data_IF_303932677844
#
_entry.id   IF_303932677844
#
_cell.length_a   1.000
_cell.length_b   1.000
_cell.length_c   1.000
_cell.angle_alpha   90.00
_cell.angle_beta   90.00
_cell.angle_gamma   90.00
#
_symmetry.space_group_name_H-M   'P 1'
#
loop_
_entity.id
_entity.type
_entity.pdbx_description
1 polymer ?
#
# COMPACT_ATOMS: atom_id res chain seq x y z
N UNK A 1 -10.92 -5.48 27.14
CA UNK A 1 -11.65 -4.77 26.97
C UNK A 1 -13.22 -4.92 26.80
N UNK A 2 -13.77 -4.01 27.49
CA UNK A 2 -15.20 -4.28 27.81
C UNK A 2 -16.40 -3.37 26.04
N UNK A 3 -16.13 -3.47 25.73
CA UNK A 3 -16.76 -2.85 24.51
C UNK A 3 -18.11 -3.13 23.88
N UNK A 4 -19.36 -2.70 23.99
CA UNK A 4 -20.57 -3.56 23.61
C UNK A 4 -20.64 -3.79 21.99
N UNK A 5 -21.35 -4.63 21.67
CA UNK A 5 -21.38 -5.05 19.84
C UNK A 5 -21.73 -4.21 19.32
N UNK A 6 -22.45 -3.12 19.51
CA UNK A 6 -22.63 -2.27 18.53
C UNK A 6 -21.24 -0.78 18.10
N UNK A 7 -20.58 -0.59 19.76
CA UNK A 7 -19.60 -0.11 19.02
C UNK A 7 -18.27 -0.83 18.47
N UNK A 8 -18.01 -2.00 18.50
CA UNK A 8 -17.51 -2.71 18.12
C UNK A 8 -17.92 -2.94 16.80
N UNK A 9 -18.85 -2.97 16.03
CA UNK A 9 -18.86 -2.63 14.75
C UNK A 9 -18.97 -1.69 14.39
N UNK A 10 -19.06 -0.76 14.93
CA UNK A 10 -18.99 1.08 14.30
C UNK A 10 -17.62 0.98 14.00
N UNK A 11 -16.69 0.58 15.29
CA UNK A 11 -15.62 1.24 15.19
C UNK A 11 -14.52 0.44 14.41
N UNK A 12 -15.09 -1.29 14.09
CA UNK A 12 -14.45 -2.16 13.38
C UNK A 12 -14.52 -1.49 11.67
N UNK A 13 -15.66 -0.58 11.05
CA UNK A 13 -15.78 -0.18 9.99
C UNK A 13 -15.38 0.95 9.76
N UNK A 14 -15.04 1.76 10.57
CA UNK A 14 -13.49 2.82 10.38
C UNK A 14 -13.18 2.60 9.32
N UNK A 15 -12.08 1.35 9.59
CA UNK A 15 -10.80 1.08 8.69
C UNK A 15 -11.47 0.62 7.17
N UNK A 16 -12.38 0.38 7.24
CA UNK A 16 -13.09 -0.26 5.87
C UNK A 16 -13.12 1.56 5.50
N UNK A 17 -13.62 2.27 5.51
CA UNK A 17 -14.62 3.35 5.27
C UNK A 17 -13.20 4.31 4.94
N UNK A 18 -12.35 4.60 5.78
CA UNK A 18 -10.91 4.88 5.62
C UNK A 18 -10.22 4.50 4.19
N UNK A 19 -10.37 3.20 4.10
CA UNK A 19 -9.94 2.90 2.73
C UNK A 19 -10.23 3.29 1.61
N UNK A 20 -11.49 3.14 1.64
CA UNK A 20 -12.15 3.21 0.23
C UNK A 20 -12.21 4.99 -0.05
N UNK A 21 -11.89 5.87 0.98
CA UNK A 21 -11.66 7.26 0.81
C UNK A 21 -10.37 7.68 0.59
N UNK A 22 -9.09 6.45 1.12
CA UNK A 22 -7.96 6.70 0.51
C UNK A 22 -7.38 6.38 -0.60
N UNK A 23 -8.33 5.04 -1.07
CA UNK A 23 -8.00 4.75 -2.68
C UNK A 23 -8.59 6.11 -3.57
N UNK A 24 -9.68 6.41 -3.78
CA UNK A 24 -10.17 7.85 -4.24
C UNK A 24 -8.95 8.80 -4.33
N UNK A 25 -8.84 9.35 -2.99
CA UNK A 25 -7.80 10.20 -2.81
C UNK A 25 -6.22 10.17 -3.10
N UNK A 26 -6.00 8.44 -3.01
CA UNK A 26 -4.88 8.88 -4.03
C UNK A 26 -4.76 8.72 -5.18
N UNK A 27 -5.71 8.30 -6.14
CA UNK A 27 -6.31 8.33 -7.30
C UNK A 27 -5.84 9.99 -7.88
N UNK A 28 -6.97 10.55 -7.72
CA UNK A 28 -7.33 11.62 -7.45
C UNK A 28 -5.64 13.14 -7.22
N UNK A 29 -4.77 12.36 -5.90
CA UNK A 29 -3.61 12.91 -5.91
C UNK A 29 -3.10 13.12 -6.81
N UNK A 30 -2.15 11.99 -7.17
CA UNK A 30 -1.34 11.49 -7.53
C UNK A 30 -1.72 12.06 -9.45
N UNK A 31 -3.00 12.07 -10.09
CA UNK A 31 -3.13 12.46 -11.26
C UNK A 31 -3.37 13.94 -11.51
N UNK A 32 -3.51 14.69 -10.08
CA UNK A 32 -3.14 16.27 -9.83
C UNK A 32 -1.83 16.83 -9.87
N UNK A 33 -1.05 15.99 -8.89
CA UNK A 33 0.49 15.91 -8.78
C UNK A 33 0.89 15.77 -10.43
N UNK A 34 0.43 14.92 -11.25
CA UNK A 34 1.05 14.67 -12.80
C UNK A 34 0.53 16.04 -13.72
N UNK A 35 -0.62 16.11 -13.58
CA UNK A 35 -1.23 17.29 -14.72
C UNK A 35 -0.49 18.58 -14.24
N UNK A 36 0.08 19.04 -13.01
CA UNK A 36 0.86 19.89 -12.28
C UNK A 36 2.33 19.99 -12.78
N UNK A 37 2.83 18.65 -12.96
CA UNK A 37 4.37 18.98 -12.79
C UNK A 37 4.82 18.27 -14.62
N UNK A 38 3.73 17.60 -15.38
CA UNK A 38 3.88 16.81 -16.32
C UNK A 38 5.17 15.55 -16.28
N UNK A 39 5.50 15.03 -14.65
CA UNK A 39 6.42 14.48 -14.30
C UNK A 39 5.59 13.07 -13.88
N UNK A 40 5.63 11.45 -14.47
CA UNK A 40 5.11 11.16 -14.12
C UNK A 40 5.38 10.18 -13.31
N UNK A 41 7.33 10.01 -13.50
CA UNK A 41 7.94 9.47 -11.56
C UNK A 41 7.63 10.01 -10.74
N UNK A 42 7.94 11.39 -10.99
CA UNK A 42 7.29 11.89 -9.34
C UNK A 42 6.16 12.20 -8.68
N UNK A 43 4.70 12.02 -9.99
CA UNK A 43 3.52 12.37 -9.30
C UNK A 43 3.47 10.68 -8.76
N UNK A 44 3.75 9.33 -9.48
CA UNK A 44 3.29 7.97 -8.70
C UNK A 44 4.31 7.94 -7.54
N UNK A 45 5.56 8.72 -7.35
CA UNK A 45 6.41 8.57 -5.75
C UNK A 45 5.85 9.24 -5.01
N UNK A 46 5.32 10.65 -5.41
CA UNK A 46 5.29 11.71 -4.25
C UNK A 46 3.83 11.26 -3.60
N UNK A 47 3.08 10.37 -3.77
CA UNK A 47 1.70 9.67 -3.62
C UNK A 47 2.35 8.15 -2.73
N UNK A 48 2.62 7.98 -3.38
CA UNK A 48 3.02 6.28 -3.04
C UNK A 48 4.00 5.76 -1.54
N UNK A 49 5.68 6.75 -1.86
CA UNK A 49 6.47 6.37 -0.98
C UNK A 49 6.11 7.29 0.23
N UNK A 50 5.39 8.54 0.53
CA UNK A 50 5.20 8.67 2.03
C UNK A 50 4.16 8.23 2.47
N UNK A 51 3.16 7.70 1.51
CA UNK A 51 1.87 6.82 1.92
C UNK A 51 1.85 5.47 2.75
N UNK A 52 2.75 4.42 2.12
CA UNK A 52 3.41 3.81 2.96
C UNK A 52 4.35 4.29 3.80
N UNK A 53 4.94 5.07 4.10
CA UNK A 53 5.78 5.42 5.14
C UNK A 53 5.15 6.27 6.76
N UNK A 54 4.27 6.60 5.93
CA UNK A 54 3.03 6.96 7.12
C UNK A 54 2.35 5.98 7.93
N UNK A 55 1.51 5.28 6.90
CA UNK A 55 0.94 3.96 7.31
C UNK A 55 2.09 3.13 8.43
N UNK A 56 3.10 2.98 7.80
CA UNK A 56 4.26 2.10 9.19
C UNK A 56 4.58 3.07 10.20
N UNK A 57 4.47 4.23 10.40
CA UNK A 57 4.69 5.05 11.58
C UNK A 57 3.62 4.66 12.65
N UNK A 58 2.26 4.77 11.67
CA UNK A 58 1.02 4.70 12.30
C UNK A 58 0.85 3.31 13.28
N UNK A 59 1.31 2.08 12.17
CA UNK A 59 1.34 0.94 13.05
C UNK A 59 1.96 0.60 14.44
N UNK A 60 2.95 1.65 14.58
CA UNK A 60 3.39 1.20 15.95
C UNK A 60 2.62 1.67 17.20
N UNK A 61 2.46 3.20 17.68
CA UNK A 61 1.06 3.84 18.20
C UNK A 61 0.07 2.83 18.70
N UNK A 62 -0.17 1.96 16.88
CA UNK A 62 -1.39 1.21 17.17
C UNK A 62 -1.42 -0.16 17.87
N UNK A 63 0.18 -0.67 18.04
CA UNK A 63 0.41 -1.80 18.32
C UNK A 63 0.61 -2.40 20.06
N UNK A 64 0.98 -0.54 20.67
CA UNK A 64 1.31 -0.40 22.13
C UNK A 64 0.55 0.33 22.44
N UNK A 65 -0.01 0.72 21.94
CA UNK A 65 -1.24 1.65 23.22
C UNK A 65 -2.13 0.64 23.90
N UNK A 66 -2.35 0.73 25.00
CA UNK A 66 -3.44 0.21 25.86
C UNK A 66 -4.80 0.69 26.07
N UNK A 67 -4.95 1.59 24.75
CA UNK A 67 -6.49 2.48 24.67
C UNK A 67 -6.91 1.91 23.58
N UNK A 68 -7.84 0.76 23.14
CA UNK A 68 -8.61 0.36 22.29
C UNK A 68 -9.04 1.40 21.24
N UNK A 69 -9.48 2.23 21.86
CA UNK A 69 -10.29 3.58 20.46
C UNK A 69 -8.58 4.42 19.67
N UNK A 70 -7.91 4.46 20.60
CA UNK A 70 -6.41 5.26 19.97
C UNK A 70 -5.99 3.89 19.31
N UNK A 71 -6.25 2.68 19.54
CA UNK A 71 -5.51 1.93 18.59
C UNK A 71 -6.21 1.37 17.36
N UNK A 72 -7.62 1.33 17.40
CA UNK A 72 -8.31 1.42 16.59
C UNK A 72 -7.91 3.14 15.15
N UNK A 73 -8.11 3.96 15.58
CA UNK A 73 -7.61 5.11 15.15
C UNK A 73 -6.46 5.69 14.53
N UNK A 74 -5.18 4.70 15.17
CA UNK A 74 -4.14 4.81 14.63
C UNK A 74 -4.52 3.32 13.65
N UNK A 75 -4.83 2.56 13.58
CA UNK A 75 -5.41 1.93 12.07
C UNK A 75 -6.13 2.09 11.41
N UNK A 76 -7.28 2.89 11.85
CA UNK A 76 -8.04 3.76 10.59
C UNK A 76 -7.23 4.59 9.86
N UNK A 77 -6.13 5.39 10.61
CA UNK A 77 -5.35 6.45 9.46
C UNK A 77 -4.08 5.71 9.11
N UNK A 78 -3.65 4.29 9.22
CA UNK A 78 -2.53 4.11 9.34
C UNK A 78 -3.16 2.94 7.49
N UNK A 79 -4.44 2.49 7.41
CA UNK A 79 -5.49 2.08 6.47
C UNK A 79 -5.80 2.84 5.42
N UNK A 80 -5.63 4.65 5.63
CA UNK A 80 -6.26 5.44 5.05
C UNK A 80 -4.87 5.62 3.82
N UNK A 81 -3.89 5.69 4.84
CA UNK A 81 -2.40 5.82 4.14
C UNK A 81 -1.74 4.79 3.17
N UNK A 82 -2.42 3.68 3.71
CA UNK A 82 -1.82 2.60 2.83
C UNK A 82 -2.91 2.62 1.62
N UNK A 83 -4.20 2.74 2.12
CA UNK A 83 -4.61 2.75 0.28
C UNK A 83 -4.36 3.92 -0.49
N UNK A 84 -4.30 4.94 -0.23
CA UNK A 84 -3.27 6.60 -0.95
C UNK A 84 -2.58 5.69 -1.95
N UNK A 85 -1.70 4.49 -1.64
CA UNK A 85 -0.34 4.01 -2.69
C UNK A 85 -1.39 3.60 -3.84
N UNK A 86 -2.77 2.92 -4.11
CA UNK A 86 -3.16 1.80 -4.83
C UNK A 86 -3.48 2.52 -5.79
N UNK A 87 -3.78 3.84 -6.14
CA UNK A 87 -3.73 4.67 -7.64
C UNK A 87 -2.45 4.12 -8.14
N UNK A 88 -1.71 5.09 -7.74
CA UNK A 88 0.18 5.07 -8.40
C UNK A 88 -0.15 3.58 -8.11
N UNK A 89 -0.29 2.84 -7.66
CA UNK A 89 0.13 1.43 -8.05
C UNK A 89 -0.28 0.66 -9.17
N UNK A 90 -1.95 1.00 -9.60
CA UNK A 90 -2.46 0.46 -10.48
C UNK A 90 -1.66 1.13 -11.55
N UNK A 91 -2.16 2.64 -11.56
CA UNK A 91 -1.08 3.31 -13.34
C UNK A 91 -0.03 2.90 -13.45
N UNK A 92 0.74 2.61 -12.23
CA UNK A 92 2.80 2.06 -12.81
C UNK A 92 2.55 1.48 -14.14
N UNK A 93 1.34 -0.53 -14.01
CA UNK A 93 1.33 -1.07 -15.12
C UNK A 93 1.25 -0.64 -16.39
N UNK A 94 -0.11 0.52 -16.04
CA UNK A 94 -0.12 1.53 -17.16
C UNK A 94 0.81 2.23 -18.25
N UNK A 95 1.40 3.02 -17.25
CA UNK A 95 2.55 3.58 -17.96
C UNK A 95 3.79 2.98 -18.18
N UNK A 96 4.25 1.70 -18.09
CA UNK A 96 5.54 1.32 -18.50
C UNK A 96 4.73 -0.24 -19.32
N UNK A 97 3.62 -0.50 -18.99
CA UNK A 97 3.11 -2.10 -20.20
C UNK A 97 2.62 -1.04 -21.41
N UNK A 98 2.49 -0.52 -21.56
CA UNK A 98 1.63 0.36 -23.07
C UNK A 98 1.28 -0.48 -23.92
N UNK A 99 0.78 -1.28 -24.85
CA UNK A 99 0.10 -2.10 -25.17
C UNK A 99 0.33 -3.51 -24.43
N UNK A 100 1.00 -3.75 -23.94
CA UNK A 100 0.97 -5.17 -23.00
C UNK A 100 0.62 -4.70 -21.60
N UNK A 101 -0.18 -3.58 -21.43
CA UNK A 101 -0.38 -2.95 -19.83
C UNK A 101 -1.52 -4.12 -18.91
N UNK A 102 -2.62 -4.66 -19.69
CA UNK A 102 -2.95 -6.00 -19.31
C UNK A 102 -1.96 -7.13 -18.99
N UNK A 103 -1.07 -7.80 -19.46
CA UNK A 103 -0.52 -8.42 -18.71
C UNK A 103 0.79 -7.92 -17.49
N UNK A 104 1.04 -7.03 -17.77
CA UNK A 104 2.14 -6.27 -16.78
C UNK A 104 0.99 -6.51 -15.14
N UNK A 105 -0.30 -5.75 -15.60
CA UNK A 105 -1.35 -5.37 -14.14
C UNK A 105 -1.51 -7.34 -14.06
N UNK A 106 -1.47 -8.03 -14.94
CA UNK A 106 -1.50 -9.40 -14.08
C UNK A 106 -0.56 -10.34 -13.39
N UNK A 107 0.66 -9.71 -13.79
CA UNK A 107 1.72 -10.48 -12.82
C UNK A 107 1.59 -9.87 -11.71
N UNK A 108 1.36 -8.30 -11.87
CA UNK A 108 1.53 -7.91 -10.61
C UNK A 108 0.09 -8.32 -9.80
N UNK A 109 -0.84 -8.40 -10.25
CA UNK A 109 -2.14 -8.97 -9.54
C UNK A 109 -1.40 -10.56 -9.05
N UNK A 110 -1.06 -11.45 -9.72
CA UNK A 110 -0.43 -12.47 -9.51
C UNK A 110 0.36 -12.73 -8.30
N UNK A 111 1.66 -11.55 -8.22
CA UNK A 111 2.39 -11.82 -7.27
C UNK A 111 1.95 -11.09 -5.76
N UNK A 112 0.97 -10.48 -5.62
CA UNK A 112 0.18 -9.19 -4.87
C UNK A 112 -1.11 -10.98 -4.44
N UNK A 113 -1.84 -11.75 -4.99
CA UNK A 113 -2.35 -12.43 -4.74
C UNK A 113 -1.71 -13.29 -3.98
N UNK A 114 -0.24 -14.23 -4.65
CA UNK A 114 0.34 -14.89 -3.68
C UNK A 114 0.66 -14.70 -2.15
N UNK A 115 1.50 -13.37 -2.52
CA UNK A 115 1.39 -12.15 -0.66
C UNK A 115 0.44 -12.45 0.11
N UNK A 116 -0.88 -12.11 -0.47
CA UNK A 116 -1.90 -12.09 0.40
C UNK A 116 -2.31 -13.63 0.95
N UNK A 117 -1.83 -14.69 0.11
CA UNK A 117 -2.39 -15.81 0.84
C UNK A 117 -1.22 -16.34 2.11
N UNK A 118 0.19 -15.59 1.68
CA UNK A 118 0.78 -15.70 3.06
C UNK A 118 0.37 -15.05 4.32
N UNK A 119 0.34 -13.91 4.10
CA UNK A 119 0.42 -13.16 5.12
C UNK A 119 -0.48 -13.84 5.92
N UNK A 120 -1.45 -14.05 5.84
CA UNK A 120 -2.84 -14.62 7.23
C UNK A 120 -1.68 -16.02 8.10
N UNK A 121 -0.41 -16.89 6.75
CA UNK A 121 -0.22 -17.83 7.41
C UNK A 121 1.15 -17.12 8.81
N UNK A 122 1.94 -16.23 8.03
CA UNK A 122 2.56 -15.54 8.58
C UNK A 122 2.46 -14.79 10.18
N UNK A 123 0.79 -13.81 9.89
CA UNK A 123 0.65 -13.50 10.88
C UNK A 123 -0.07 -14.59 12.46
N UNK A 124 -0.37 -15.82 11.49
CA UNK A 124 -0.78 -16.66 12.85
C UNK A 124 0.65 -17.39 13.37
N UNK A 125 1.87 -17.31 12.77
CA UNK A 125 2.75 -18.12 13.25
C UNK A 125 3.18 -17.30 14.49
N UNK A 126 2.89 -15.97 14.41
CA UNK A 126 3.69 -14.61 15.07
C UNK A 126 2.50 -14.36 16.62
N UNK A 127 1.44 -14.80 16.22
CA UNK A 127 0.42 -14.97 17.58
C UNK A 127 0.47 -15.72 18.29
N UNK A 128 1.04 -17.05 17.50
CA UNK A 128 0.78 -18.50 18.00
C UNK A 128 2.29 -18.71 19.05
N UNK A 129 3.61 -17.73 18.45
CA UNK A 129 4.96 -16.99 19.58
C UNK A 129 4.35 -16.71 20.57
N UNK A 130 3.21 -16.15 20.60
CA UNK A 130 2.98 -15.92 21.99
C UNK A 130 3.15 -13.64 21.74
N UNK A 131 3.41 -13.83 20.41
CA UNK A 131 2.87 -12.42 20.23
C UNK A 131 1.96 -11.66 19.79
N UNK A 132 1.36 -10.74 20.45
CA UNK A 132 0.48 -9.84 19.61
C UNK A 132 0.59 -8.69 18.49
N UNK A 133 1.73 -8.06 19.37
CA UNK A 133 3.12 -7.18 18.72
C UNK A 133 3.46 -7.21 17.59
N UNK A 134 4.17 -8.64 17.53
CA UNK A 134 5.37 -8.87 16.12
C UNK A 134 4.81 -8.55 14.95
N UNK A 135 3.22 -9.10 14.67
CA UNK A 135 2.73 -8.69 13.34
C UNK A 135 2.97 -7.58 12.38
N UNK A 136 2.39 -6.44 13.71
CA UNK A 136 2.60 -4.66 13.85
C UNK A 136 4.21 -4.42 13.15
N UNK A 137 4.99 -4.92 13.77
CA UNK A 137 6.12 -4.23 13.60
C UNK A 137 6.55 -5.12 11.74
N UNK A 138 6.53 -6.46 12.02
CA UNK A 138 6.82 -6.81 10.51
C UNK A 138 5.90 -6.02 9.34
N UNK A 139 4.61 -6.15 9.99
CA UNK A 139 3.85 -5.10 8.73
C UNK A 139 4.49 -3.84 8.38
N UNK A 140 4.70 -2.88 9.51
CA UNK A 140 5.76 -1.90 9.38
C UNK A 140 6.73 -2.04 8.82
N UNK A 141 8.19 -2.66 8.63
CA UNK A 141 9.08 -2.98 8.22
C UNK A 141 8.86 -3.36 6.75
N UNK A 142 7.93 -3.97 6.37
CA UNK A 142 7.46 -4.35 4.98
C UNK A 142 6.84 -3.05 4.35
N UNK A 143 6.26 -2.09 5.26
CA UNK A 143 5.43 -0.81 4.58
C UNK A 143 6.65 0.06 4.44
N UNK A 144 7.77 0.10 5.38
CA UNK A 144 9.05 0.95 5.11
C UNK A 144 10.28 0.29 3.91
N UNK A 145 9.95 -0.70 3.82
CA UNK A 145 11.14 -1.59 2.74
C UNK A 145 10.50 -1.13 1.18
N UNK A 146 8.92 -1.37 1.13
CA UNK A 146 8.52 -0.66 0.79
C UNK A 146 8.18 0.52 -0.06
N UNK A 147 7.99 1.21 0.77
CA UNK A 147 8.31 3.08 0.55
C UNK A 147 9.46 3.59 -0.18
N UNK A 148 10.91 2.56 0.18
CA UNK A 148 12.25 2.97 -0.19
C UNK A 148 12.23 2.35 -1.69
N UNK A 149 11.16 1.05 -2.01
CA UNK A 149 11.39 0.31 -2.95
C UNK A 149 10.64 1.68 -4.40
N UNK A 150 9.65 2.35 -3.52
CA UNK A 150 9.09 2.97 -4.73
C UNK A 150 9.79 4.37 -5.06
N UNK A 151 10.94 4.67 -3.73
CA UNK A 151 11.85 6.03 -4.13
C UNK A 151 12.72 5.56 -4.71
N UNK A 152 13.36 4.57 -4.64
CA UNK A 152 14.66 4.22 -5.54
C UNK A 152 14.33 3.22 -6.57
N UNK A 153 13.69 2.17 -6.78
CA UNK A 153 13.91 1.35 -7.85
C UNK A 153 12.37 1.31 -8.89
N UNK A 154 10.81 1.97 -8.63
CA UNK A 154 10.00 2.14 -9.33
C UNK A 154 10.25 3.39 -10.37
N UNK A 155 10.44 2.97 -11.39
CA UNK A 155 10.86 3.98 -12.27
C UNK A 155 9.52 3.90 -13.61
N UNK A 156 8.59 5.01 -13.28
CA UNK A 156 7.51 4.62 -14.58
C UNK A 156 7.69 5.18 -16.07
N UNK A 157 8.78 5.70 -16.14
CA UNK A 157 9.26 6.15 -17.30
C UNK A 157 9.64 5.08 -18.39
N UNK A 158 10.29 4.09 -17.78
CA UNK A 158 11.34 3.01 -18.65
C UNK A 158 10.11 2.19 -19.20
N UNK A 159 9.64 2.42 -20.40
CA UNK A 159 8.27 1.16 -21.14
C UNK A 159 9.45 0.27 -21.06
N UNK A 160 8.70 -1.19 -20.58
CA UNK A 160 8.84 -2.72 -20.79
C UNK A 160 9.23 -3.02 -22.52
N UNK A 161 7.68 -2.14 -22.93
CA UNK A 161 7.78 -2.67 -24.31
C UNK A 161 9.21 -2.15 -25.15
N UNK A 162 9.36 -1.03 -25.25
CA UNK A 162 10.49 -0.45 -25.61
C UNK A 162 12.19 -0.93 -25.36
N UNK A 163 12.11 -1.73 -24.10
CA UNK A 163 13.38 -2.43 -23.90
C UNK A 163 13.13 -3.70 -24.22
N UNK A 164 12.41 -4.50 -24.72
CA UNK A 164 11.96 -5.69 -25.36
C UNK A 164 12.27 -5.61 -27.11
N UNK A 165 11.55 -4.66 -27.40
CA UNK A 165 12.03 -4.20 -28.73
C UNK A 165 13.27 -4.17 -29.46
N UNK A 166 14.16 -3.38 -28.47
CA UNK A 166 15.75 -2.91 -28.27
C UNK A 166 16.98 -4.62 -28.83
N UNK A 167 16.04 -5.23 -27.58
CA UNK A 167 16.82 -6.79 -27.31
C UNK A 167 16.81 -7.50 -28.26
N UNK A 168 15.49 -7.14 -29.62
CA UNK A 168 15.43 -8.30 -30.40
C UNK A 168 16.27 -7.41 -31.84
N UNK A 169 16.37 -6.01 -31.47
CA UNK A 169 16.57 -6.15 -33.14
C UNK A 169 18.72 -5.83 -32.89
N UNK A 170 19.25 -6.13 -31.31
CA UNK A 170 20.53 -6.76 -31.29
C UNK A 170 20.92 -7.96 -31.33
#
# INVERSE_FOLDING_TARGET
RHLSLQSVGLLASLPLISAMIGDVVGGVLTDHILRKTGNIKFARRAVAAPGMFLAALLLIPAATTDSAVTAILCLTASNFFLELVLGPAWAVPMDVGGTSSGTVTAVMNMVGAVGASISPLVFGMLVGRGSWIAPFYVTAGILITGSLIWIFLIDPEKSVVERGAEKQRR
#
